data_IF_050028350958
#
_entry.id   IF_050028350958
#
_cell.length_a   1.000
_cell.length_b   1.000
_cell.length_c   1.000
_cell.angle_alpha   90.00
_cell.angle_beta   90.00
_cell.angle_gamma   90.00
#
_symmetry.space_group_name_H-M   'P 1'
#
loop_
_entity.id
_entity.type
_entity.pdbx_description
1 polymer ?
#
# COMPACT_ATOMS: atom_id res chain seq x y z
N UNK A 1 -41.78 -19.11 -36.13
CA UNK A 1 -40.85 -18.61 -36.85
C UNK A 1 -39.33 -19.06 -37.05
N UNK A 2 -39.04 -19.78 -38.01
CA UNK A 2 -37.32 -20.64 -37.82
C UNK A 2 -36.49 -19.40 -38.05
N UNK A 3 -35.94 -19.40 -36.76
CA UNK A 3 -34.41 -18.47 -37.11
C UNK A 3 -33.40 -19.10 -38.35
N UNK A 4 -33.17 -20.64 -38.22
CA UNK A 4 -32.57 -20.53 -39.95
C UNK A 4 -32.75 -20.46 -40.82
N UNK A 5 -34.52 -19.92 -40.94
CA UNK A 5 -34.31 -19.61 -42.21
C UNK A 5 -34.01 -18.71 -42.81
N UNK A 6 -34.68 -17.10 -41.36
CA UNK A 6 -34.13 -16.34 -41.51
C UNK A 6 -32.21 -15.82 -41.78
N UNK A 7 -31.87 -16.71 -40.91
CA UNK A 7 -30.09 -16.41 -41.41
C UNK A 7 -29.82 -16.92 -42.65
N UNK A 8 -30.50 -17.83 -43.45
CA UNK A 8 -29.92 -18.38 -45.15
C UNK A 8 -30.30 -16.99 -45.70
N UNK A 9 -31.90 -16.35 -45.47
CA UNK A 9 -32.19 -15.44 -46.27
C UNK A 9 -31.46 -14.31 -46.37
N UNK A 10 -30.85 -13.55 -45.00
CA UNK A 10 -30.26 -12.39 -45.00
C UNK A 10 -28.51 -12.99 -44.26
N UNK A 11 -27.86 -13.96 -45.13
CA UNK A 11 -26.90 -14.39 -45.08
C UNK A 11 -25.83 -13.08 -44.77
N UNK A 12 -25.66 -12.35 -45.92
CA UNK A 12 -25.14 -10.99 -45.82
C UNK A 12 -25.20 -9.70 -44.39
N UNK A 13 -26.33 -10.01 -43.86
CA UNK A 13 -27.02 -8.99 -42.56
C UNK A 13 -25.87 -9.38 -41.50
N UNK A 14 -26.04 -11.13 -41.78
CA UNK A 14 -26.00 -12.02 -40.16
C UNK A 14 -24.31 -11.35 -40.29
N UNK A 15 -23.51 -11.89 -41.13
CA UNK A 15 -21.82 -11.83 -41.56
C UNK A 15 -21.82 -10.37 -41.14
N UNK A 16 -22.28 -9.27 -41.30
CA UNK A 16 -21.67 -7.76 -41.09
C UNK A 16 -22.02 -7.60 -39.48
N UNK A 17 -23.24 -8.48 -38.68
CA UNK A 17 -23.43 -8.29 -37.62
C UNK A 17 -22.35 -8.99 -36.68
N UNK A 18 -21.47 -10.24 -37.44
CA UNK A 18 -21.08 -10.65 -36.60
C UNK A 18 -20.12 -9.93 -36.39
N UNK A 19 -19.10 -9.80 -37.69
CA UNK A 19 -17.83 -8.83 -37.78
C UNK A 19 -18.18 -7.38 -36.53
N UNK A 20 -19.25 -7.14 -36.52
CA UNK A 20 -19.36 -5.67 -35.59
C UNK A 20 -19.40 -6.08 -34.29
N UNK A 21 -19.64 -7.08 -34.00
CA UNK A 21 -19.86 -8.03 -32.53
C UNK A 21 -18.56 -8.19 -32.39
N UNK A 22 -17.71 -8.65 -33.27
CA UNK A 22 -16.25 -9.40 -32.54
C UNK A 22 -15.28 -7.93 -32.59
N UNK A 23 -15.45 -6.63 -33.46
CA UNK A 23 -14.62 -5.32 -33.37
C UNK A 23 -15.20 -5.21 -32.05
N UNK A 24 -16.59 -5.14 -31.98
CA UNK A 24 -16.51 -4.18 -30.11
C UNK A 24 -16.38 -4.94 -29.03
N UNK A 25 -16.20 -6.48 -29.13
CA UNK A 25 -15.82 -7.35 -28.19
C UNK A 25 -14.69 -7.48 -28.32
N UNK A 26 -13.44 -6.78 -28.97
CA UNK A 26 -12.19 -6.50 -29.40
C UNK A 26 -11.72 -5.43 -28.88
N UNK A 27 -12.38 -4.80 -28.89
CA UNK A 27 -12.40 -3.09 -28.23
C UNK A 27 -12.70 -2.86 -26.51
N UNK A 28 -14.03 -3.49 -26.02
CA UNK A 28 -14.31 -3.66 -24.98
C UNK A 28 -13.12 -4.92 -24.07
N UNK A 29 -12.45 -5.44 -24.69
CA UNK A 29 -11.27 -6.45 -24.16
C UNK A 29 -10.08 -5.78 -23.90
N UNK A 30 -9.83 -4.92 -24.41
CA UNK A 30 -8.51 -4.07 -24.74
C UNK A 30 -8.92 -2.69 -23.38
N UNK A 31 -10.04 -2.49 -23.39
CA UNK A 31 -10.64 -1.01 -22.42
C UNK A 31 -10.83 -1.70 -20.85
N UNK A 32 -11.38 -2.83 -20.89
CA UNK A 32 -11.69 -3.52 -20.02
C UNK A 32 -10.30 -3.66 -18.78
N UNK A 33 -10.09 -2.44 -17.35
CA UNK A 33 -9.45 -2.45 -16.43
C UNK A 33 -9.17 -3.81 -16.12
N UNK A 34 -8.16 -4.45 -15.85
CA UNK A 34 -7.88 -6.10 -15.54
C UNK A 34 -7.26 -5.80 -13.62
N UNK A 35 -8.06 -5.51 -13.37
CA UNK A 35 -7.68 -5.27 -11.67
C UNK A 35 -7.78 -6.84 -11.23
N UNK A 36 -6.69 -7.80 -11.05
CA UNK A 36 -6.46 -8.86 -10.42
C UNK A 36 -7.15 -9.27 -8.82
N UNK A 37 -6.72 -8.11 -8.01
CA UNK A 37 -6.67 -8.01 -6.74
C UNK A 37 -8.03 -6.26 -6.31
N UNK A 38 -8.65 -6.65 -5.72
CA UNK A 38 -9.39 -5.26 -4.82
C UNK A 38 -8.84 -4.60 -4.53
N UNK A 39 -8.79 -3.03 -4.43
CA UNK A 39 -8.24 -1.85 -3.91
C UNK A 39 -8.14 -2.12 -2.75
N UNK A 40 -7.69 -2.98 -1.41
CA UNK A 40 -7.65 -2.52 -0.55
C UNK A 40 -6.69 -1.85 -0.14
N UNK A 41 -7.07 -0.94 1.15
CA UNK A 41 -6.03 0.28 1.56
C UNK A 41 -5.11 -0.53 2.97
N UNK A 42 -3.89 -0.63 2.52
CA UNK A 42 -3.24 -1.17 3.98
C UNK A 42 -3.14 -0.26 4.80
N UNK A 43 -3.94 0.04 6.14
CA UNK A 43 -3.67 0.35 7.54
C UNK A 43 -2.76 0.33 8.26
N UNK A 44 -1.61 -0.91 7.93
CA UNK A 44 -0.41 -1.34 8.99
C UNK A 44 0.25 -0.90 8.20
N UNK A 45 0.85 0.23 8.83
CA UNK A 45 2.72 0.73 8.20
C UNK A 45 3.70 0.14 9.20
N UNK A 46 4.45 -0.59 8.74
CA UNK A 46 6.02 -0.84 9.45
C UNK A 46 7.46 0.66 9.53
N UNK A 47 7.62 0.85 10.57
CA UNK A 47 8.97 2.10 10.38
C UNK A 47 9.97 1.09 10.69
N UNK A 48 11.25 0.64 10.12
CA UNK A 48 12.12 0.10 10.68
C UNK A 48 13.59 0.94 10.87
N UNK A 49 13.83 1.38 11.72
CA UNK A 49 15.34 1.52 11.78
C UNK A 49 16.86 0.75 12.31
N UNK A 50 17.59 0.96 12.21
CA UNK A 50 19.13 -0.13 12.23
C UNK A 50 20.13 0.90 12.98
N UNK A 51 20.53 0.27 14.16
CA UNK A 51 21.30 1.01 14.66
C UNK A 51 22.71 0.24 14.92
N UNK A 52 23.46 0.02 14.15
CA UNK A 52 24.75 -1.35 14.87
C UNK A 52 25.33 -0.51 16.09
N UNK A 53 26.00 -2.38 17.00
CA UNK A 53 26.21 -2.28 17.58
C UNK A 53 25.97 -2.26 19.33
N UNK A 54 24.74 -1.85 19.47
CA UNK A 54 23.29 -1.51 20.51
C UNK A 54 23.11 -2.61 20.65
N UNK A 55 22.81 -2.87 22.14
CA UNK A 55 21.84 -3.32 22.62
C UNK A 55 20.18 -2.94 22.83
N UNK A 56 19.80 -3.71 22.95
CA UNK A 56 17.83 -3.29 23.08
C UNK A 56 17.47 -2.62 23.74
N UNK A 57 17.97 -2.40 24.48
CA UNK A 57 17.77 -0.85 25.81
C UNK A 57 18.15 -0.05 25.14
N UNK A 58 19.33 0.52 25.05
CA UNK A 58 19.66 1.83 24.32
C UNK A 58 19.15 1.85 23.14
N UNK A 59 18.41 0.70 21.68
CA UNK A 59 17.50 0.91 21.08
C UNK A 59 16.70 1.59 21.48
N UNK A 60 15.85 0.92 22.15
CA UNK A 60 14.33 1.57 23.07
C UNK A 60 14.64 2.68 23.46
N UNK A 61 15.50 2.84 24.28
CA UNK A 61 15.52 4.31 24.64
C UNK A 61 15.60 5.51 23.93
N UNK A 62 16.71 5.14 23.10
CA UNK A 62 17.05 6.56 22.45
C UNK A 62 16.65 6.63 20.63
N UNK A 63 15.93 5.65 20.33
CA UNK A 63 15.48 5.65 19.02
C UNK A 63 13.97 5.08 19.25
N UNK A 64 13.27 4.25 19.72
CA UNK A 64 12.27 3.42 19.68
C UNK A 64 10.89 4.71 20.06
N UNK A 65 11.65 5.01 21.57
CA UNK A 65 10.80 5.84 22.28
C UNK A 65 10.39 6.88 21.49
N UNK A 66 11.09 7.98 21.38
CA UNK A 66 11.17 9.02 21.11
C UNK A 66 10.33 9.11 19.52
N UNK A 67 10.23 8.13 18.61
CA UNK A 67 9.61 7.94 17.46
C UNK A 67 8.36 7.40 17.32
N UNK A 68 8.46 6.71 18.87
CA UNK A 68 6.99 5.97 19.22
C UNK A 68 5.60 7.30 19.57
N UNK A 69 6.59 8.36 20.40
CA UNK A 69 5.99 9.23 20.54
C UNK A 69 5.52 10.06 19.99
N UNK A 70 6.56 10.30 18.99
CA UNK A 70 6.35 11.50 17.68
C UNK A 70 4.85 10.64 16.73
N UNK A 71 4.94 9.26 16.76
CA UNK A 71 3.76 9.03 15.76
C UNK A 71 2.55 8.82 16.53
N UNK A 72 2.27 8.53 18.55
CA UNK A 72 1.29 8.31 18.87
C UNK A 72 0.93 9.74 18.89
N UNK A 73 1.17 10.72 18.85
CA UNK A 73 0.76 12.31 18.73
C UNK A 73 0.31 12.53 17.51
N UNK A 74 0.11 11.52 16.42
CA UNK A 74 -0.69 11.85 15.35
C UNK A 74 -2.75 11.63 15.35
N UNK A 75 -3.37 12.55 14.94
CA UNK A 75 -4.05 12.15 14.58
C UNK A 75 -4.79 11.08 13.36
N UNK A 76 -5.26 9.90 14.15
CA UNK A 76 -5.61 8.68 12.91
C UNK A 76 -5.00 7.70 13.14
N UNK A 77 -3.97 7.87 14.32
CA UNK A 77 -3.08 6.20 14.42
C UNK A 77 -4.26 5.77 15.56
N UNK A 78 -4.16 4.82 15.42
CA UNK A 78 -5.23 3.62 16.50
C UNK A 78 -4.55 3.14 17.27
N UNK A 79 -3.08 2.69 16.81
CA UNK A 79 -2.11 1.73 17.20
C UNK A 79 -1.04 1.85 17.23
N UNK A 80 0.04 2.01 17.80
CA UNK A 80 1.63 2.05 17.96
C UNK A 80 1.86 0.58 18.86
N UNK A 81 2.92 -0.49 18.27
CA UNK A 81 3.64 -1.49 18.46
C UNK A 81 4.59 -1.12 18.15
N UNK A 82 6.06 -1.67 19.08
CA UNK A 82 7.32 -1.39 18.72
C UNK A 82 7.98 -2.97 19.48
N UNK A 83 8.97 -2.95 18.41
CA UNK A 83 10.03 -4.19 19.31
C UNK A 83 11.44 -3.90 18.88
N UNK A 84 11.99 -3.98 19.99
CA UNK A 84 13.34 -3.25 19.82
C UNK A 84 13.79 -4.55 20.44
N UNK A 85 14.72 -4.57 19.93
CA UNK A 85 15.91 -5.99 19.52
C UNK A 85 17.61 -5.32 19.51
N UNK A 86 18.83 -5.78 19.59
CA UNK A 86 19.91 -5.33 19.57
C UNK A 86 19.95 -5.26 17.79
N UNK A 87 20.90 -3.87 17.75
CA UNK A 87 20.85 -3.02 16.48
C UNK A 87 19.70 -2.84 15.91
N UNK A 88 18.36 -3.11 16.19
CA UNK A 88 17.24 -3.00 15.12
C UNK A 88 15.61 -2.27 15.81
N UNK A 89 15.40 -1.35 15.55
CA UNK A 89 13.88 -1.12 16.32
C UNK A 89 13.25 -1.17 15.15
N UNK A 90 11.98 -1.75 15.76
CA UNK A 90 10.49 -2.61 14.31
C UNK A 90 9.14 -1.23 14.95
N UNK A 91 8.76 -0.52 14.78
CA UNK A 91 7.75 -0.12 14.64
C UNK A 91 5.91 -0.39 13.89
N UNK A 92 5.49 -0.87 14.37
CA UNK A 92 4.09 -0.84 13.61
C UNK A 92 3.09 -0.06 14.28
N UNK A 93 2.75 0.32 13.12
CA UNK A 93 1.89 1.70 12.96
C UNK A 93 0.22 1.54 12.44
N UNK A 94 -0.68 1.41 13.27
CA UNK A 94 -2.19 0.83 12.78
C UNK A 94 -2.82 2.28 12.89
N UNK A 95 -3.49 2.34 11.26
CA UNK A 95 -4.29 3.12 11.40
C UNK A 95 -5.84 2.81 11.81
N UNK A 96 -6.71 4.03 12.10
CA UNK A 96 -7.86 4.04 12.87
C UNK A 96 -8.86 3.63 11.77
N UNK A 97 -9.84 2.49 11.91
CA UNK A 97 -10.17 1.98 11.01
C UNK A 97 -11.92 2.46 10.45
N UNK A 98 -11.70 3.92 10.89
CA UNK A 98 -12.70 4.86 10.56
C UNK A 98 -12.31 5.50 9.66
N UNK A 99 -11.12 5.49 9.03
CA UNK A 99 -10.36 6.31 8.25
C UNK A 99 -10.68 5.67 6.47
N UNK A 100 -11.07 6.40 5.20
CA UNK A 100 -11.27 5.98 4.61
C UNK A 100 -9.93 6.14 3.77
N UNK A 101 -9.89 5.29 2.55
CA UNK A 101 -8.12 4.99 1.52
C UNK A 101 -7.59 6.47 1.24
N UNK A 102 -8.41 7.49 0.65
CA UNK A 102 -7.54 8.97 0.71
C UNK A 102 -7.04 9.40 1.86
N UNK A 103 -7.95 9.05 3.06
CA UNK A 103 -7.49 9.78 4.60
C UNK A 103 -6.43 9.02 5.36
N UNK A 104 -6.20 7.74 4.32
CA UNK A 104 -5.28 6.86 5.04
C UNK A 104 -3.77 7.21 4.22
N UNK A 105 -4.52 7.64 3.05
CA UNK A 105 -2.28 8.37 2.31
C UNK A 105 -2.02 9.46 3.14
N UNK A 106 -2.66 10.45 3.00
CA UNK A 106 -2.59 11.44 4.19
C UNK A 106 -2.28 11.72 5.29
N UNK A 107 -2.74 10.36 6.23
CA UNK A 107 -2.10 10.00 7.61
C UNK A 107 -0.26 9.13 7.22
N UNK A 108 -0.25 8.66 6.68
CA UNK A 108 1.39 8.23 6.23
C UNK A 108 2.19 9.12 5.47
N UNK A 109 1.57 10.22 5.00
CA UNK A 109 2.44 11.84 4.69
C UNK A 109 2.86 12.11 6.11
N UNK A 110 1.48 12.28 6.64
CA UNK A 110 1.85 12.74 8.24
C UNK A 110 2.83 12.14 9.00
N UNK A 111 3.14 10.53 9.03
CA UNK A 111 3.90 10.06 10.06
C UNK A 111 5.22 10.39 9.50
N UNK A 112 5.17 10.46 7.79
CA UNK A 112 6.72 10.40 7.43
C UNK A 112 7.45 12.15 7.93
N UNK A 113 6.30 13.00 8.18
CA UNK A 113 6.77 14.40 8.43
C UNK A 113 7.18 14.17 9.69
N UNK A 114 6.06 14.38 10.86
CA UNK A 114 6.79 13.80 12.22
C UNK A 114 8.35 13.30 12.07
N UNK A 115 8.26 11.89 11.47
CA UNK A 115 9.71 10.85 11.36
C UNK A 115 10.61 12.10 11.05
N UNK A 116 10.08 12.76 9.99
CA UNK A 116 11.45 13.45 9.55
C UNK A 116 12.32 14.50 10.23
N UNK A 117 11.25 14.95 11.57
CA UNK A 117 11.45 15.97 12.31
C UNK A 117 11.78 15.31 13.26
N UNK A 118 11.60 13.83 13.56
CA UNK A 118 12.16 13.48 15.28
C UNK A 118 13.91 13.12 14.86
N UNK A 119 14.29 12.75 13.03
CA UNK A 119 15.70 12.36 12.36
C UNK A 119 15.89 13.35 13.06
N UNK A 120 16.65 14.21 13.22
CA UNK A 120 17.67 14.89 13.38
C UNK A 120 18.37 15.33 15.30
N UNK A 121 16.85 14.41 16.20
CA UNK A 121 17.54 14.12 17.43
C UNK A 121 17.85 12.78 17.82
N UNK A 122 17.82 11.89 16.52
CA UNK A 122 18.60 10.57 16.42
C UNK A 122 20.32 10.52 16.80
N UNK A 123 20.35 9.71 18.16
CA UNK A 123 21.82 9.16 18.30
C UNK A 123 22.67 9.62 16.92
N UNK A 124 23.96 9.94 16.60
CA UNK A 124 24.53 9.94 15.80
C UNK A 124 25.00 7.95 14.99
N UNK A 125 24.60 7.66 14.11
CA UNK A 125 25.01 6.15 13.44
C UNK A 125 23.75 5.39 13.37
N UNK A 126 22.62 6.13 13.94
CA UNK A 126 21.62 5.81 13.30
C UNK A 126 20.92 5.24 12.04
N UNK A 127 20.61 4.01 11.55
CA UNK A 127 20.20 4.50 9.74
C UNK A 127 19.05 5.42 10.03
N UNK A 128 18.53 5.83 8.56
CA UNK A 128 17.68 6.68 8.47
C UNK A 128 16.10 5.57 8.55
N UNK A 129 15.06 6.10 9.16
CA UNK A 129 14.13 5.06 9.59
C UNK A 129 12.98 5.24 8.09
N UNK A 130 13.22 3.60 7.87
CA UNK A 130 12.62 3.17 6.27
C UNK A 130 10.91 2.75 6.98
N UNK A 131 10.20 3.21 6.20
CA UNK A 131 8.53 2.82 6.24
C UNK A 131 8.44 2.07 5.28
N UNK A 132 7.97 0.55 5.50
CA UNK A 132 7.45 -0.37 4.48
C UNK A 132 5.92 0.00 4.49
N UNK A 133 5.33 0.63 3.39
CA UNK A 133 3.51 -0.11 4.16
C UNK A 133 3.64 -1.25 3.29
N UNK A 134 2.85 -2.50 3.82
CA UNK A 134 2.23 -3.94 3.78
C UNK A 134 1.63 -4.33 2.69
N UNK A 135 1.88 -3.75 1.38
CA UNK A 135 1.09 -4.37 -0.04
C UNK A 135 0.95 -3.46 -1.37
N UNK A 136 1.52 -2.37 -1.32
CA UNK A 136 2.26 -1.55 -2.75
C UNK A 136 3.21 -1.79 -2.80
N UNK A 137 4.29 -1.66 -2.68
CA UNK A 137 5.78 -1.81 -2.80
C UNK A 137 6.34 -2.94 -2.91
N UNK A 138 5.54 -3.93 -2.43
CA UNK A 138 6.06 -5.82 -2.44
C UNK A 138 6.21 -6.09 -4.08
N UNK A 139 5.75 -5.25 -5.10
CA UNK A 139 6.27 -5.52 -6.43
C UNK A 139 7.77 -5.16 -6.84
N UNK A 140 8.37 -4.84 -6.18
CA UNK A 140 9.62 -4.84 -6.02
C UNK A 140 10.54 -5.52 -5.45
N UNK A 141 10.16 -6.49 -4.45
CA UNK A 141 10.90 -7.12 -3.42
C UNK A 141 10.80 -8.52 -4.07
N UNK A 142 11.52 -8.81 -5.17
CA UNK A 142 11.53 -9.77 -5.43
C UNK A 142 13.10 -9.92 -5.89
N UNK A 143 13.77 -11.26 -5.40
CA UNK A 143 14.87 -11.62 -5.23
C UNK A 143 16.12 -11.12 -4.07
#
# INVERSE_FOLDING_TARGET
MNPARFTLKYRAVVVILVIVALVWGIINFQTTPRSEEPPFTSRISTVSTYWPARNAERVETLVTEPLENAIDAIDGVDKVRSISSSDLSVIYVEADRGLKGPSVHNLWDMVRAEIGKVKPSLPDGAEEPDRKSSCRERVYCEV
#
